data_IF_977719733377
#
_entry.id   IF_977719733377
#
_cell.length_a   1.000
_cell.length_b   1.000
_cell.length_c   1.000
_cell.angle_alpha   90.00
_cell.angle_beta   90.00
_cell.angle_gamma   90.00
#
_symmetry.space_group_name_H-M   'P 1'
#
loop_
_entity.id
_entity.type
_entity.pdbx_description
1 polymer ?
#
# COMPACT_ATOMS: atom_id res chain seq x y z
N UNK A 1 6.84 26.89 -3.69
CA UNK A 1 7.04 26.24 -5.09
C UNK A 1 7.20 24.75 -4.69
N UNK A 2 7.49 24.18 -3.67
CA UNK A 2 7.80 22.57 -3.65
C UNK A 2 6.48 22.11 -2.98
N UNK A 3 5.65 22.11 -2.44
CA UNK A 3 4.29 21.78 -2.18
C UNK A 3 3.68 21.78 -3.25
N UNK A 4 3.47 22.58 -4.61
CA UNK A 4 3.18 22.42 -5.68
C UNK A 4 3.46 20.98 -6.57
N UNK A 5 4.59 20.59 -5.98
CA UNK A 5 5.08 19.70 -7.15
C UNK A 5 4.55 18.14 -6.37
N UNK A 6 4.53 18.34 -5.30
CA UNK A 6 4.29 16.69 -4.32
C UNK A 6 2.40 16.86 -4.32
N UNK A 7 1.46 17.56 -4.30
CA UNK A 7 0.24 17.66 -4.70
C UNK A 7 -0.10 17.08 -5.96
N UNK A 8 0.66 17.80 -7.48
CA UNK A 8 0.78 17.11 -8.36
C UNK A 8 0.78 16.20 -8.88
N UNK A 9 2.24 15.30 -8.16
CA UNK A 9 2.09 13.71 -8.35
C UNK A 9 1.32 12.89 -7.96
N UNK A 10 0.79 13.71 -6.45
CA UNK A 10 -0.19 12.94 -5.48
C UNK A 10 -1.51 12.52 -6.77
N UNK A 11 -1.55 13.73 -7.39
CA UNK A 11 -2.96 13.87 -8.10
C UNK A 11 -3.21 13.05 -9.27
N UNK A 12 -1.71 12.89 -9.64
CA UNK A 12 -1.29 12.21 -11.20
C UNK A 12 -1.52 10.56 -11.14
N UNK A 13 -0.63 9.98 -9.41
CA UNK A 13 -1.11 8.66 -8.95
C UNK A 13 -1.94 8.86 -8.73
N UNK A 14 -2.80 9.33 -7.86
CA UNK A 14 -4.23 9.24 -7.86
C UNK A 14 -5.32 8.91 -9.03
N UNK A 15 -4.55 9.26 -9.76
CA UNK A 15 -5.71 9.31 -11.15
C UNK A 15 -5.03 8.23 -11.79
N UNK A 16 -4.37 7.14 -11.41
CA UNK A 16 -3.91 6.21 -12.33
C UNK A 16 -2.31 5.86 -12.94
N UNK A 17 -1.72 7.11 -12.72
CA UNK A 17 -0.51 7.43 -13.24
C UNK A 17 0.24 6.07 -13.08
N UNK A 18 1.02 5.46 -13.96
CA UNK A 18 2.32 4.30 -13.44
C UNK A 18 3.72 5.09 -13.31
N UNK A 19 3.63 4.26 -11.87
CA UNK A 19 4.89 4.75 -10.67
C UNK A 19 5.88 4.32 -11.09
N UNK A 20 5.75 3.14 -12.16
CA UNK A 20 7.36 2.84 -12.36
C UNK A 20 8.30 3.05 -13.95
N UNK A 21 7.18 3.93 -14.28
CA UNK A 21 7.77 4.22 -15.95
C UNK A 21 9.61 4.71 -16.24
N UNK A 22 10.00 3.78 -16.67
CA UNK A 22 11.62 4.57 -16.98
C UNK A 22 12.02 5.81 -18.04
N UNK A 23 12.84 6.72 -17.27
CA UNK A 23 12.95 7.74 -18.67
C UNK A 23 14.21 6.97 -19.61
N UNK A 24 14.66 7.64 -20.64
CA UNK A 24 15.92 7.50 -21.21
C UNK A 24 17.13 6.54 -20.59
N UNK A 25 17.26 7.51 -19.81
CA UNK A 25 18.11 6.75 -18.85
C UNK A 25 17.90 5.73 -17.88
N UNK A 26 17.25 5.24 -17.83
CA UNK A 26 15.93 4.30 -17.20
C UNK A 26 16.05 4.70 -15.40
N UNK A 27 15.57 5.81 -15.31
CA UNK A 27 15.73 6.31 -13.66
C UNK A 27 14.23 5.95 -14.06
N UNK A 28 13.85 6.08 -12.72
CA UNK A 28 12.04 5.56 -12.68
C UNK A 28 11.88 7.19 -11.58
N UNK A 29 10.54 7.30 -11.48
CA UNK A 29 10.08 8.29 -10.38
C UNK A 29 10.92 8.42 -8.93
N UNK A 30 11.21 6.93 -8.85
CA UNK A 30 11.81 6.90 -7.64
C UNK A 30 13.09 7.80 -7.40
N UNK A 31 13.95 7.23 -8.69
CA UNK A 31 15.10 7.56 -8.53
C UNK A 31 16.05 9.35 -8.83
N UNK A 32 14.84 10.10 -9.07
CA UNK A 32 14.37 11.24 -9.17
C UNK A 32 13.95 12.66 -7.94
N UNK A 33 13.52 10.89 -6.76
CA UNK A 33 12.73 12.09 -5.85
C UNK A 33 14.16 12.58 -4.84
N UNK A 34 13.71 13.61 -5.24
CA UNK A 34 14.35 15.23 -4.33
C UNK A 34 13.73 15.22 -3.04
N UNK A 35 12.36 15.32 -2.25
CA UNK A 35 12.37 15.31 -1.17
C UNK A 35 11.56 14.58 -0.48
N UNK A 36 11.43 13.86 1.12
CA UNK A 36 11.14 13.17 1.89
C UNK A 36 9.69 12.83 1.41
N UNK A 37 8.72 13.75 1.30
CA UNK A 37 7.35 14.26 0.93
C UNK A 37 7.29 13.46 -0.72
N UNK A 38 7.70 13.66 -1.27
CA UNK A 38 7.83 12.80 -2.83
C UNK A 38 8.18 11.51 -2.90
N UNK A 39 9.11 11.27 -2.28
CA UNK A 39 10.01 9.63 -1.84
C UNK A 39 8.78 8.67 -1.17
N UNK A 40 8.05 9.63 -0.16
CA UNK A 40 7.12 8.94 0.08
C UNK A 40 5.65 8.33 -0.28
N UNK A 41 5.07 9.75 -1.23
CA UNK A 41 4.40 9.80 -2.11
C UNK A 41 4.36 8.48 -3.26
N UNK A 42 5.48 8.59 -3.77
CA UNK A 42 6.08 7.57 -4.64
C UNK A 42 5.77 5.86 -3.81
N UNK A 43 6.28 5.82 -3.25
CA UNK A 43 6.37 4.58 -2.39
C UNK A 43 5.35 4.18 -1.72
N UNK A 44 3.87 5.09 -1.67
CA UNK A 44 2.55 4.90 -0.76
C UNK A 44 2.00 4.11 -2.23
N UNK A 45 2.26 4.60 -3.25
CA UNK A 45 1.94 4.00 -4.87
C UNK A 45 2.57 3.02 -5.33
N UNK A 46 3.21 2.16 -4.28
CA UNK A 46 3.73 0.84 -4.63
C UNK A 46 5.13 1.06 -5.78
N UNK A 47 6.10 2.58 -5.68
CA UNK A 47 7.15 2.08 -6.54
C UNK A 47 8.52 1.25 -5.98
N UNK A 48 9.05 0.51 -7.28
CA UNK A 48 9.96 -0.55 -6.83
C UNK A 48 11.04 0.34 -6.42
N UNK A 49 11.13 -0.34 -5.72
CA UNK A 49 12.68 0.14 -4.78
C UNK A 49 13.86 -0.64 -5.01
N UNK A 50 13.68 -2.16 -5.77
CA UNK A 50 14.23 -2.79 -6.83
C UNK A 50 14.97 -2.63 -7.87
N UNK A 51 14.43 -1.24 -8.52
CA UNK A 51 14.50 -1.16 -9.74
C UNK A 51 16.09 -0.56 -10.28
N UNK A 52 16.96 -0.70 -10.82
CA UNK A 52 18.40 -0.44 -11.45
C UNK A 52 18.02 0.21 -12.81
N UNK A 53 18.95 1.91 -12.59
CA UNK A 53 18.89 2.36 -14.02
C UNK A 53 20.19 1.89 -14.94
N UNK A 54 20.44 2.50 -16.13
CA UNK A 54 21.31 1.69 -17.33
C UNK A 54 22.73 2.07 -16.50
N UNK A 55 22.56 2.70 -15.28
CA UNK A 55 24.28 2.20 -14.78
C UNK A 55 24.01 1.11 -13.17
N UNK A 56 23.05 0.67 -13.17
CA UNK A 56 22.96 -0.11 -12.00
C UNK A 56 22.75 0.40 -10.83
N UNK A 57 22.73 1.86 -11.01
CA UNK A 57 22.29 2.41 -9.54
C UNK A 57 20.73 2.22 -8.99
N UNK A 58 20.30 1.96 -7.79
CA UNK A 58 19.25 1.94 -7.23
C UNK A 58 18.89 3.11 -7.07
N UNK A 59 17.21 3.76 -6.86
CA UNK A 59 17.10 4.94 -5.98
C UNK A 59 17.91 4.81 -4.78
N UNK A 60 18.04 4.17 -4.04
CA UNK A 60 18.92 4.19 -2.76
C UNK A 60 20.12 4.70 -3.16
N UNK A 61 21.11 4.37 -3.81
CA UNK A 61 22.39 4.64 -4.19
C UNK A 61 22.17 5.94 -4.72
N UNK A 62 21.29 6.31 -5.76
CA UNK A 62 21.23 8.11 -5.93
C UNK A 62 20.88 9.07 -4.93
N UNK A 63 20.30 8.69 -3.63
CA UNK A 63 20.02 9.73 -2.35
C UNK A 63 21.17 9.29 -1.71
N UNK A 64 22.04 8.18 -1.52
CA UNK A 64 22.57 7.96 -0.86
C UNK A 64 23.95 9.54 -1.44
N UNK A 65 24.05 9.36 -2.78
CA UNK A 65 25.44 9.71 -3.40
C UNK A 65 25.18 11.44 -3.43
N UNK A 66 23.78 11.66 -3.57
CA UNK A 66 22.99 12.95 -3.77
C UNK A 66 23.57 14.14 -2.65
N UNK A 67 23.13 15.40 -3.49
CA UNK A 67 23.94 16.67 -1.93
C UNK A 67 22.29 17.02 -1.27
N UNK A 68 21.36 16.20 -0.97
CA UNK A 68 20.34 16.68 -0.67
C UNK A 68 20.21 17.24 0.29
N UNK A 69 19.63 17.89 0.96
CA UNK A 69 19.32 18.60 2.20
C UNK A 69 19.41 17.45 3.63
N UNK A 70 17.56 16.72 2.98
CA UNK A 70 17.11 16.07 3.79
C UNK A 70 17.27 14.21 3.71
N UNK A 71 18.22 14.22 3.15
CA UNK A 71 19.15 12.82 2.61
C UNK A 71 18.83 11.46 3.98
N UNK A 72 19.42 12.30 5.14
CA UNK A 72 19.52 11.38 5.96
C UNK A 72 18.44 10.93 6.19
N UNK A 73 16.57 11.75 6.19
CA UNK A 73 15.44 10.84 6.45
C UNK A 73 14.94 10.16 4.85
N UNK A 74 15.51 10.59 3.86
CA UNK A 74 15.41 9.20 2.92
C UNK A 74 15.43 8.06 2.86
N UNK A 75 16.87 8.32 3.27
CA UNK A 75 17.47 6.78 3.49
C UNK A 75 17.00 6.17 4.57
N UNK A 76 16.27 6.95 6.03
CA UNK A 76 16.14 6.45 6.68
C UNK A 76 14.79 5.44 5.93
N UNK A 77 13.75 6.43 5.44
CA UNK A 77 12.26 5.91 4.88
C UNK A 77 12.99 4.85 4.03
N UNK A 78 13.62 4.75 3.09
CA UNK A 78 14.32 3.72 2.03
C UNK A 78 14.88 2.36 2.75
N UNK A 79 15.55 2.34 3.75
CA UNK A 79 16.09 1.57 4.87
C UNK A 79 14.54 0.60 5.45
N UNK A 80 14.04 1.40 6.00
CA UNK A 80 13.08 1.04 6.51
C UNK A 80 12.23 0.25 5.90
N UNK A 81 11.83 0.07 4.92
CA UNK A 81 11.21 -0.33 3.75
C UNK A 81 11.64 -1.85 3.11
N UNK A 82 13.11 -1.98 3.06
CA UNK A 82 13.70 -2.61 2.68
C UNK A 82 14.19 -2.64 1.69
N UNK A 83 14.46 -1.39 0.76
CA UNK A 83 15.17 -0.73 -0.51
C UNK A 83 16.73 -1.78 -0.59
N UNK A 84 16.59 -2.10 -1.09
CA UNK A 84 17.94 -2.96 -1.65
C UNK A 84 19.79 -2.29 -1.66
N UNK A 85 20.56 -2.32 -0.88
CA UNK A 85 21.90 -1.95 -0.88
C UNK A 85 22.28 -2.42 -2.32
N UNK A 86 23.33 -1.45 -3.17
CA UNK A 86 24.27 -1.79 -3.84
C UNK A 86 24.48 -3.31 -3.82
N UNK A 87 24.81 -4.08 -4.89
CA UNK A 87 25.31 -5.79 -4.82
C UNK A 87 26.48 -5.43 -4.50
N UNK A 88 27.35 -4.95 -5.66
CA UNK A 88 28.88 -4.60 -5.58
C UNK A 88 28.60 -3.17 -5.05
N UNK A 89 30.13 -2.78 -4.71
CA UNK A 89 30.42 -1.89 -3.98
C UNK A 89 30.98 -1.03 -5.79
N UNK A 90 30.46 0.20 -5.80
CA UNK A 90 30.56 0.80 -6.89
C UNK A 90 31.45 1.96 -6.90
N UNK A 91 32.05 2.75 -7.60
CA UNK A 91 33.07 3.74 -6.78
C UNK A 91 32.69 5.05 -6.22
N UNK A 92 31.29 5.27 -6.86
CA UNK A 92 30.71 6.09 -5.99
C UNK A 92 29.71 5.99 -4.72
N UNK A 93 29.93 4.74 -4.55
CA UNK A 93 29.10 4.13 -2.93
C UNK A 93 29.73 4.50 -1.77
N UNK A 94 28.79 5.46 -1.54
CA UNK A 94 29.02 5.94 0.08
C UNK A 94 28.46 4.93 1.32
N UNK A 95 28.92 5.31 2.35
CA UNK A 95 28.01 3.90 3.79
C UNK A 95 26.70 4.02 3.78
N UNK A 96 25.62 5.34 3.14
CA UNK A 96 24.29 4.89 2.50
C UNK A 96 23.76 3.51 1.92
N UNK A 97 25.22 3.70 1.17
CA UNK A 97 24.20 2.54 -0.11
C UNK A 97 24.91 1.17 -0.44
N UNK A 98 26.68 1.35 -0.43
CA UNK A 98 27.13 0.08 0.22
C UNK A 98 26.90 -1.25 0.56
N UNK A 99 27.14 -2.43 0.03
CA UNK A 99 26.21 -3.54 0.61
C UNK A 99 26.78 -4.08 2.14
N UNK A 100 27.41 -3.41 2.58
CA UNK A 100 27.62 -3.36 4.10
C UNK A 100 27.91 -2.36 4.68
N UNK A 101 27.14 -1.07 3.93
CA UNK A 101 27.55 0.17 4.62
C UNK A 101 26.81 0.48 6.10
N UNK A 102 27.24 1.17 7.25
CA UNK A 102 27.21 1.47 8.44
C UNK A 102 25.74 2.14 8.83
N UNK A 103 25.67 2.84 7.36
CA UNK A 103 24.51 4.37 7.70
C UNK A 103 23.44 3.69 7.09
N UNK A 104 22.36 3.41 7.86
CA UNK A 104 20.90 3.65 7.40
C UNK A 104 19.63 4.83 7.15
N UNK A 105 20.69 6.11 7.42
CA UNK A 105 19.74 7.16 7.52
C UNK A 105 19.28 7.49 8.98
N UNK A 106 19.09 8.97 9.50
CA UNK A 106 18.22 9.33 10.77
C UNK A 106 16.88 9.02 10.43
N UNK A 107 15.90 8.62 12.13
CA UNK A 107 15.01 8.46 12.04
C UNK A 107 14.59 9.94 12.03
N UNK A 108 13.12 10.01 11.52
CA UNK A 108 12.51 11.67 11.77
C UNK A 108 11.94 11.75 13.46
N UNK A 109 12.24 13.12 14.05
CA UNK A 109 11.77 13.38 15.38
C UNK A 109 10.63 12.55 15.79
N UNK A 110 10.24 11.66 16.47
CA UNK A 110 9.20 10.87 16.96
C UNK A 110 8.19 11.95 16.98
N UNK A 111 6.59 11.34 16.43
CA UNK A 111 5.59 12.00 16.75
C UNK A 111 5.15 10.99 17.59
N UNK A 112 4.48 12.07 18.69
CA UNK A 112 3.92 11.37 19.85
C UNK A 112 2.80 10.33 19.76
N UNK A 113 2.99 9.43 19.16
CA UNK A 113 2.01 8.27 18.77
C UNK A 113 0.96 8.17 20.28
N UNK A 114 0.03 8.37 20.19
CA UNK A 114 -1.18 7.56 21.74
C UNK A 114 -0.83 5.91 21.71
N UNK A 115 0.04 5.67 21.93
CA UNK A 115 0.06 3.93 22.89
C UNK A 115 -1.86 3.58 22.81
N UNK A 116 -2.06 3.37 21.56
CA UNK A 116 -3.63 1.96 21.90
C UNK A 116 -3.28 0.73 21.63
N UNK A 117 -3.67 0.17 22.76
CA UNK A 117 -3.24 -1.42 23.41
C UNK A 117 -3.30 -2.23 21.93
N UNK A 118 -1.75 -2.44 21.79
CA UNK A 118 -1.35 -3.67 21.13
C UNK A 118 -1.85 -5.07 21.29
N UNK A 119 -2.93 -5.39 20.32
CA UNK A 119 -3.21 -6.81 20.51
C UNK A 119 -1.91 -7.57 20.14
N UNK A 120 -2.05 -8.70 20.81
CA UNK A 120 -0.59 -9.19 20.72
C UNK A 120 -0.69 -9.86 19.03
N UNK A 121 0.19 -9.48 17.91
CA UNK A 121 -0.41 -9.85 16.75
C UNK A 121 0.52 -11.14 16.52
N UNK A 122 1.23 -11.36 17.39
CA UNK A 122 2.36 -12.58 17.17
C UNK A 122 1.71 -13.86 17.78
N UNK A 123 1.11 -13.93 18.83
CA UNK A 123 0.08 -14.74 19.25
C UNK A 123 -1.06 -15.11 18.11
N UNK A 124 -1.59 -14.16 18.01
CA UNK A 124 -2.75 -14.37 16.20
C UNK A 124 -1.82 -15.19 15.23
N UNK A 125 -0.58 -14.45 15.17
CA UNK A 125 0.41 -15.61 13.69
C UNK A 125 0.58 -16.72 14.12
N UNK A 126 1.00 -16.72 15.55
CA UNK A 126 1.13 -18.23 15.81
C UNK A 126 0.17 -19.46 15.58
N UNK A 127 -0.97 -18.91 16.35
CA UNK A 127 -2.01 -19.75 16.49
C UNK A 127 -2.61 -20.16 14.79
N UNK A 128 -2.53 -19.00 13.99
CA UNK A 128 -2.83 -19.20 12.52
C UNK A 128 -1.73 -20.15 12.00
N UNK A 129 -0.32 -20.02 12.04
CA UNK A 129 0.32 -21.03 11.72
C UNK A 129 0.26 -22.40 12.01
N UNK A 130 -0.15 -22.28 13.08
CA UNK A 130 -0.42 -23.95 13.85
C UNK A 130 -1.77 -24.43 13.22
N UNK A 131 -2.33 -23.70 13.12
CA UNK A 131 -3.88 -23.95 12.51
C UNK A 131 -3.60 -24.68 11.13
N UNK A 132 -2.83 -23.62 10.27
CA UNK A 132 -2.41 -24.10 8.85
C UNK A 132 -1.47 -25.41 8.55
N UNK A 133 -0.59 -25.66 9.79
CA UNK A 133 0.10 -26.82 10.08
C UNK A 133 -0.58 -28.22 10.24
N UNK A 134 -1.70 -27.68 10.38
CA UNK A 134 -2.54 -29.03 11.19
C UNK A 134 -3.34 -29.97 10.24
N UNK A 135 -4.06 -28.58 9.36
CA UNK A 135 -4.68 -29.03 7.75
C UNK A 135 -3.89 -30.13 6.45
N UNK A 136 -2.17 -30.14 7.08
CA UNK A 136 -1.22 -30.74 6.73
C UNK A 136 -1.87 -32.35 6.95
N UNK A 137 -2.13 -32.70 8.24
CA UNK A 137 -2.21 -33.94 8.75
C UNK A 137 -3.43 -35.00 8.53
N UNK A 138 -4.11 -34.88 7.57
CA UNK A 138 -4.79 -35.61 7.23
C UNK A 138 -4.94 -36.85 6.20
N UNK A 139 -4.10 -37.67 6.51
CA UNK A 139 -3.50 -38.89 6.42
C UNK A 139 -4.71 -40.00 7.11
N UNK A 140 -5.30 -40.92 6.37
CA UNK A 140 -6.00 -41.77 6.96
C UNK A 140 -7.49 -41.19 7.43
N UNK A 141 -8.58 -41.19 6.40
CA UNK A 141 -10.09 -41.51 7.20
C UNK A 141 -10.71 -40.89 5.65
N UNK A 142 -12.00 -42.07 5.13
CA UNK A 142 -12.32 -41.56 4.03
C UNK A 142 -13.76 -40.27 4.67
N UNK A 143 -13.56 -39.10 3.78
CA UNK A 143 -14.48 -38.18 4.28
C UNK A 143 -14.04 -37.57 2.70
N UNK A 144 -15.71 -37.60 2.27
CA UNK A 144 -15.47 -37.33 0.77
C UNK A 144 -14.77 -35.72 0.46
N UNK A 145 -14.19 -35.44 -0.37
CA UNK A 145 -13.39 -34.16 -0.23
C UNK A 145 -14.07 -33.06 -0.93
N UNK A 146 -15.56 -33.27 -1.26
CA UNK A 146 -16.03 -32.20 -2.32
C UNK A 146 -16.88 -31.60 -1.09
N UNK A 147 -16.82 -32.19 0.05
CA UNK A 147 -17.87 -31.40 1.11
C UNK A 147 -17.02 -30.67 2.41
N UNK A 148 -15.53 -29.89 1.77
CA UNK A 148 -14.97 -29.41 3.05
C UNK A 148 -14.13 -28.06 2.57
N UNK A 149 -14.54 -27.53 1.57
CA UNK A 149 -14.19 -25.78 1.12
C UNK A 149 -15.16 -25.59 1.92
N UNK A 150 -14.46 -25.11 3.19
CA UNK A 150 -14.69 -24.09 4.31
C UNK A 150 -14.28 -22.21 3.20
N UNK A 151 -15.89 -21.79 3.85
CA UNK A 151 -15.94 -20.14 3.35
C UNK A 151 -14.71 -19.55 3.67
N UNK A 152 -14.19 -19.16 2.84
CA UNK A 152 -13.03 -17.71 2.98
C UNK A 152 -14.04 -16.11 3.20
N UNK A 153 -13.85 -15.80 4.19
CA UNK A 153 -14.82 -14.59 4.64
C UNK A 153 -13.35 -13.28 4.77
N UNK A 154 -13.75 -12.34 4.56
CA UNK A 154 -12.70 -10.92 4.16
C UNK A 154 -13.42 -9.65 5.12
N UNK A 155 -12.98 -9.70 6.25
CA UNK A 155 -13.84 -8.42 7.06
C UNK A 155 -12.98 -7.33 6.75
N UNK A 156 -13.39 -5.89 6.69
CA UNK A 156 -13.11 -4.95 7.07
C UNK A 156 -13.80 -4.18 7.81
N UNK A 157 -12.60 -3.39 8.70
CA UNK A 157 -13.18 -2.18 9.76
C UNK A 157 -13.28 -1.15 9.30
N UNK A 158 -14.28 -0.36 10.12
CA UNK A 158 -14.51 1.09 9.89
C UNK A 158 -12.94 1.62 11.06
N UNK A 159 -12.90 2.90 10.00
CA UNK A 159 -11.42 3.86 10.63
C UNK A 159 -10.93 5.18 10.29
N UNK A 160 -12.24 5.72 9.32
CA UNK A 160 -12.20 7.03 8.58
C UNK A 160 -11.33 6.89 7.08
N UNK A 161 -10.64 8.00 7.54
CA UNK A 161 -8.66 7.84 6.84
C UNK A 161 -7.77 6.44 7.30
N UNK A 162 -8.14 6.20 8.24
CA UNK A 162 -7.47 4.82 8.32
C UNK A 162 -7.65 3.63 7.46
N UNK A 163 -8.22 4.07 6.65
CA UNK A 163 -9.15 3.02 5.39
C UNK A 163 -7.63 2.58 4.52
N UNK A 164 -6.63 3.83 4.42
CA UNK A 164 -5.67 3.70 3.36
C UNK A 164 -4.65 2.44 3.83
N UNK A 165 -4.78 1.85 5.45
CA UNK A 165 -4.09 0.74 5.95
C UNK A 165 -4.14 0.08 5.58
N UNK A 166 -5.82 -0.46 5.61
CA UNK A 166 -6.57 -1.54 5.10
C UNK A 166 -6.21 -1.78 4.03
N UNK A 167 -6.81 -0.58 3.04
CA UNK A 167 -6.38 -1.18 1.38
C UNK A 167 -4.43 -1.39 1.24
N UNK A 168 -3.69 -0.76 1.92
CA UNK A 168 -2.39 -1.06 1.84
C UNK A 168 -2.14 -2.66 2.08
N UNK A 169 -2.98 -3.15 3.14
CA UNK A 169 -2.51 -3.97 3.90
C UNK A 169 -3.14 -5.44 2.78
N UNK A 170 -4.53 -5.04 1.70
CA UNK A 170 -5.32 -5.86 0.98
C UNK A 170 -3.97 -5.84 -0.55
N UNK A 171 -3.37 -4.61 -0.30
CA UNK A 171 -2.52 -4.95 -1.54
C UNK A 171 -1.25 -5.98 -1.52
N UNK A 172 -0.82 -5.53 -0.25
CA UNK A 172 0.32 -6.83 0.36
C UNK A 172 -0.22 -8.08 0.42
N UNK A 173 -1.30 -8.42 1.15
CA UNK A 173 -1.89 -9.89 0.24
C UNK A 173 -2.22 -10.11 -0.87
N UNK A 174 -2.07 -9.20 -1.72
CA UNK A 174 -2.98 -9.38 -3.64
C UNK A 174 -1.20 -10.09 -3.84
N UNK A 175 -0.42 -9.09 -3.41
CA UNK A 175 1.06 -9.26 -4.00
C UNK A 175 1.76 -10.74 -3.18
N UNK A 176 1.57 -11.16 -1.71
CA UNK A 176 1.71 -12.32 -1.73
C UNK A 176 1.24 -13.25 -2.14
N UNK A 177 0.19 -13.48 -2.46
CA UNK A 177 -0.39 -14.45 -3.49
C UNK A 177 -0.67 -14.41 -5.09
N UNK A 178 0.72 -13.28 -5.53
CA UNK A 178 0.93 -13.92 -6.41
C UNK A 178 0.47 -12.87 -7.72
N UNK A 179 -0.15 -11.94 -7.14
CA UNK A 179 -1.29 -10.76 -7.75
C UNK A 179 -2.71 -10.83 -8.05
N UNK A 180 -3.19 -12.22 -7.21
CA UNK A 180 -4.14 -12.48 -7.66
C UNK A 180 -5.69 -11.21 -6.96
N UNK A 181 -6.51 -11.20 -7.83
CA UNK A 181 -7.78 -10.20 -7.40
C UNK A 181 -8.28 -10.37 -5.71
N UNK A 182 -8.20 -9.21 -4.94
CA UNK A 182 -8.79 -9.77 -3.74
C UNK A 182 -10.37 -10.72 -3.87
N UNK A 183 -10.89 -10.50 -4.64
CA UNK A 183 -12.50 -10.94 -4.52
C UNK A 183 -12.36 -12.71 -5.15
N UNK A 184 -11.16 -12.72 -5.92
CA UNK A 184 -10.91 -14.45 -6.39
C UNK A 184 -10.44 -15.51 -4.87
N UNK A 185 -10.26 -14.38 -4.05
CA UNK A 185 -9.39 -14.78 -2.81
C UNK A 185 -10.06 -15.54 -1.80
N UNK A 186 -11.41 -14.41 -1.44
CA UNK A 186 -12.11 -14.23 -0.80
C UNK A 186 -13.70 -14.48 -0.79
N UNK A 187 -14.80 -15.99 -0.62
CA UNK A 187 -16.13 -16.29 -1.01
C UNK A 187 -16.70 -15.07 -0.66
N UNK A 188 -17.19 -14.44 0.61
CA UNK A 188 -17.47 -13.34 1.32
C UNK A 188 -16.50 -12.66 1.76
N UNK A 189 -17.73 -11.33 0.98
CA UNK A 189 -16.73 -9.93 1.71
C UNK A 189 -17.77 -8.98 2.74
N UNK A 190 -17.55 -8.68 3.81
CA UNK A 190 -18.10 -7.59 4.82
C UNK A 190 -17.16 -6.89 5.07
N UNK A 191 -17.88 -5.29 5.04
CA UNK A 191 -17.37 -3.68 5.47
C UNK A 191 -18.34 -3.05 6.42
N UNK A 192 -17.45 -2.35 7.09
CA UNK A 192 -18.31 -1.30 8.47
C UNK A 192 -17.82 -0.40 7.89
N UNK A 193 -18.51 1.14 7.49
CA UNK A 193 -17.71 2.31 7.40
C UNK A 193 -17.06 2.83 6.16
N UNK A 194 -15.82 3.19 6.20
CA UNK A 194 -14.91 2.51 5.20
C UNK A 194 -14.54 1.26 4.69
N UNK A 195 -14.54 0.59 5.72
CA UNK A 195 -14.14 -0.96 4.89
C UNK A 195 -15.51 -1.12 4.00
N UNK A 196 -16.97 -0.94 4.62
CA UNK A 196 -18.10 -1.37 3.44
C UNK A 196 -17.93 0.11 2.22
N UNK A 197 -17.55 1.29 2.02
CA UNK A 197 -17.04 1.72 0.75
C UNK A 197 -15.99 1.01 -0.09
N UNK A 198 -15.03 0.04 0.53
CA UNK A 198 -13.88 -0.47 0.30
C UNK A 198 -14.65 -1.77 -0.08
N UNK A 199 -15.45 -2.65 0.66
CA UNK A 199 -15.87 -3.51 0.00
C UNK A 199 -16.62 -3.58 -0.71
N UNK A 200 -17.56 -2.34 -1.59
CA UNK A 200 -18.01 -2.39 -2.67
C UNK A 200 -17.58 -1.72 -3.42
N UNK A 201 -16.54 -1.40 -3.34
CA UNK A 201 -15.78 -0.72 -4.57
C UNK A 201 -15.12 -2.33 -5.27
N UNK A 202 -14.42 -3.07 -4.31
CA UNK A 202 -13.99 -4.23 -4.78
C UNK A 202 -15.12 -4.93 -5.41
N UNK A 203 -16.31 -5.38 -5.18
CA UNK A 203 -17.28 -6.19 -4.97
C UNK A 203 -17.47 -5.41 -7.05
N UNK A 204 -17.66 -3.91 -6.92
CA UNK A 204 -17.81 -3.62 -8.69
C UNK A 204 -16.73 -3.90 -9.14
N UNK A 205 -15.60 -4.59 -9.19
CA UNK A 205 -14.59 -4.92 -9.72
C UNK A 205 -13.40 -4.36 -10.01
N UNK A 206 -13.35 -2.72 -8.93
CA UNK A 206 -12.05 -2.06 -8.58
C UNK A 206 -11.03 -2.46 -8.18
N UNK A 207 -9.89 -2.20 -8.56
CA UNK A 207 -8.96 -3.32 -8.01
C UNK A 207 -8.71 -2.67 -6.67
N UNK A 208 -7.40 -2.77 -5.49
CA UNK A 208 -7.14 -2.21 -4.53
C UNK A 208 -6.18 -0.98 -4.42
N UNK A 209 -6.02 -0.98 -5.63
CA UNK A 209 -5.05 0.02 -6.69
C UNK A 209 -5.36 1.08 -6.81
N UNK A 210 -6.87 0.83 -7.54
CA UNK A 210 -8.04 1.87 -7.64
C UNK A 210 -8.54 2.64 -6.31
N UNK A 211 -9.13 1.48 -5.72
CA UNK A 211 -9.48 2.39 -4.01
C UNK A 211 -8.48 2.73 -3.14
N UNK A 212 -7.26 2.82 -3.46
CA UNK A 212 -6.10 3.43 -2.86
C UNK A 212 -6.18 5.33 -3.40
N UNK A 213 -6.18 5.69 -4.97
CA UNK A 213 -6.86 6.25 -5.58
C UNK A 213 -7.71 7.41 -5.12
N UNK A 214 -8.45 6.56 -5.16
CA UNK A 214 -10.52 6.72 -4.40
C UNK A 214 -10.35 7.31 -2.89
N UNK A 215 -9.19 6.92 -2.24
CA UNK A 215 -9.13 7.08 -0.38
C UNK A 215 -8.34 8.80 -0.88
N UNK A 216 -7.23 9.12 -1.58
CA UNK A 216 -6.46 10.10 -1.27
C UNK A 216 -7.56 10.64 -1.66
N UNK A 217 -8.63 10.49 -3.19
CA UNK A 217 -9.80 12.06 -3.36
C UNK A 217 -10.55 12.22 -2.36
N UNK A 218 -11.03 11.07 -1.68
CA UNK A 218 -11.81 11.61 -0.29
C UNK A 218 -11.01 11.96 0.69
N UNK A 219 -9.92 11.85 1.14
CA UNK A 219 -8.91 12.89 1.92
C UNK A 219 -9.16 14.46 1.65
N UNK A 220 -9.12 14.28 0.06
CA UNK A 220 -9.11 16.25 0.09
C UNK A 220 -10.50 16.71 -0.50
N UNK A 221 -11.10 15.55 -0.46
CA UNK A 221 -12.35 16.52 -0.84
C UNK A 221 -13.49 16.31 0.42
N UNK A 222 -13.39 15.56 1.45
CA UNK A 222 -14.36 15.56 2.77
C UNK A 222 -13.68 15.81 3.75
N UNK A 223 -12.64 15.64 3.79
CA UNK A 223 -12.06 16.15 5.64
C UNK A 223 -11.91 17.36 5.47
N UNK A 224 -12.25 18.13 4.62
CA UNK A 224 -11.43 19.20 4.81
C UNK A 224 -12.46 20.47 5.45
N UNK A 225 -11.83 21.47 6.23
CA UNK A 225 -11.94 21.98 7.25
C UNK A 225 -12.30 21.49 9.04
N UNK A 226 -13.39 22.67 9.35
CA UNK A 226 -13.47 22.25 10.96
C UNK A 226 -15.18 21.12 10.86
N UNK A 227 -14.56 20.45 11.87
CA UNK A 227 -16.14 19.41 12.60
C UNK A 227 -17.18 20.33 12.84
N UNK A 228 -18.64 19.71 12.78
CA UNK A 228 -18.78 19.07 11.24
C UNK A 228 -18.50 19.01 9.96
N UNK A 229 -18.19 17.93 8.97
CA UNK A 229 -17.70 17.56 7.80
C UNK A 229 -19.39 17.97 6.91
N UNK A 230 -19.50 18.23 5.96
CA UNK A 230 -20.46 18.39 5.22
C UNK A 230 -20.39 17.07 4.30
N UNK A 231 -22.06 16.58 4.42
CA UNK A 231 -21.83 15.28 3.63
C UNK A 231 -22.07 15.31 2.32
N UNK A 232 -22.13 16.11 1.62
CA UNK A 232 -22.00 16.59 0.20
C UNK A 232 -21.07 16.13 -1.10
N UNK A 233 -19.69 16.38 -0.36
CA UNK A 233 -18.94 15.62 -1.05
C UNK A 233 -18.23 14.54 -1.07
N UNK A 234 -19.06 13.71 0.28
CA UNK A 234 -18.54 12.47 0.02
C UNK A 234 -19.81 11.67 -0.70
N UNK A 235 -21.16 12.13 -0.70
CA UNK A 235 -22.16 11.59 -1.62
C UNK A 235 -22.18 11.63 -3.02
N UNK A 236 -21.62 12.68 -3.15
CA UNK A 236 -20.99 13.14 -5.03
C UNK A 236 -20.13 12.31 -5.33
N UNK A 237 -18.76 11.88 -4.22
CA UNK A 237 -18.41 10.81 -4.65
C UNK A 237 -18.39 9.47 -5.17
N UNK A 238 -19.11 9.24 -3.98
CA UNK A 238 -19.90 7.78 -3.79
C UNK A 238 -20.84 7.21 -5.19
N UNK A 239 -21.68 8.75 -5.08
CA UNK A 239 -22.32 8.54 -6.97
C UNK A 239 -21.64 8.12 -8.03
N UNK A 240 -20.36 9.21 -8.38
CA UNK A 240 -19.69 8.82 -9.13
C UNK A 240 -18.63 7.89 -9.50
N UNK A 241 -18.57 7.51 -7.95
CA UNK A 241 -17.57 5.64 -8.36
C UNK A 241 -18.35 4.42 -8.17
N UNK A 242 -19.57 4.53 -7.16
CA UNK A 242 -20.23 3.37 -7.34
C UNK A 242 -21.76 3.60 -8.41
N UNK A 243 -21.92 4.93 -8.78
CA UNK A 243 -22.91 4.81 -9.65
C UNK A 243 -24.16 5.26 -9.15
N UNK A 244 -24.78 6.13 -9.70
CA UNK A 244 -26.00 6.87 -9.23
C UNK A 244 -27.43 6.00 -8.85
N UNK A 245 -27.45 4.96 -10.45
CA UNK A 245 -28.45 4.36 -10.40
C UNK A 245 -27.97 2.33 -10.10
N UNK A 246 -27.22 2.21 -9.77
CA UNK A 246 -26.85 0.95 -9.55
C UNK A 246 -27.12 0.70 -8.12
N UNK A 247 -27.96 -0.92 -8.31
CA UNK A 247 -28.54 -1.45 -7.36
C UNK A 247 -27.86 -2.18 -6.56
N UNK A 248 -28.04 -2.57 -5.28
CA UNK A 248 -27.73 -3.78 -4.87
C UNK A 248 -27.43 -5.12 -5.23
N UNK A 249 -28.48 -5.05 -5.71
CA UNK A 249 -28.51 -6.16 -6.53
C UNK A 249 -28.05 -6.39 -8.12
N UNK A 250 -27.59 -5.55 -9.06
CA UNK A 250 -26.78 -5.48 -9.94
C UNK A 250 -25.09 -6.11 -9.27
N UNK A 251 -24.74 -6.01 -8.15
CA UNK A 251 -23.41 -6.41 -7.53
C UNK A 251 -23.54 -8.08 -8.23
N UNK A 252 -22.66 -8.52 -9.26
CA UNK A 252 -22.27 -9.74 -9.32
C UNK A 252 -20.79 -10.51 -9.06
N UNK A 253 -20.28 -11.26 -8.85
CA UNK A 253 -19.41 -12.19 -8.23
C UNK A 253 -19.15 -12.49 -6.81
N UNK A 254 -19.67 -12.08 -5.93
CA UNK A 254 -19.47 -11.93 -4.80
C UNK A 254 -20.25 -12.60 -3.75
N UNK A 255 -20.03 -13.64 -3.05
CA UNK A 255 -21.44 -14.43 -2.37
C UNK A 255 -21.22 -13.79 -0.94
#
# INVERSE_FOLDING_TARGET
VQHSRLSGIITLLGLGAEVNVADNDGNTPLHKATTPGVLQGLLVFGANTHHVNNKDETALHIIATSSLRDKDQMLYILHSIGAPRCKTRLATCTGGCAPNGPFNGKPPDQVQVMSRSRINFDEIMESAMEAATLNNYQGVGFVNQNSLRGGRVLCLDGGGLRGLILIQLLLAIQEAAGGRPVLEMFDWIAGTSTGGILALALSLGKTARYAQGLYFRIKDLVFVGNRPYSEKPLEEVLKKELGEKTLMSDIKGVK
#
